data_IF_188313348283
#
_entry.id   IF_188313348283
#
_cell.length_a   1.000
_cell.length_b   1.000
_cell.length_c   1.000
_cell.angle_alpha   90.00
_cell.angle_beta   90.00
_cell.angle_gamma   90.00
#
_symmetry.space_group_name_H-M   'P 1'
#
loop_
_entity.id
_entity.type
_entity.pdbx_description
1 polymer ?
#
# COMPACT_ATOMS: atom_id res chain seq x y z
N UNK A 1 22.09 25.54 13.41
CA UNK A 1 22.44 26.39 12.68
C UNK A 1 23.25 27.63 13.10
N UNK A 2 24.78 27.35 13.54
CA UNK A 2 25.04 28.47 14.35
C UNK A 2 25.27 29.63 13.18
N UNK A 3 24.98 31.09 13.91
CA UNK A 3 24.83 31.94 13.49
C UNK A 3 26.57 32.52 12.64
N UNK A 4 27.06 32.13 11.52
CA UNK A 4 27.91 32.98 10.90
C UNK A 4 27.98 34.37 10.91
N UNK A 5 29.03 35.15 11.93
CA UNK A 5 29.36 36.39 12.18
C UNK A 5 30.06 36.94 10.69
N UNK A 6 29.47 37.89 10.21
CA UNK A 6 29.76 38.42 9.07
C UNK A 6 30.62 39.53 9.41
N UNK A 7 32.16 39.06 9.46
CA UNK A 7 33.18 39.95 9.49
C UNK A 7 33.98 39.82 8.33
N UNK A 8 34.43 41.01 7.99
CA UNK A 8 35.50 41.40 6.98
C UNK A 8 36.86 41.06 7.30
N UNK A 9 37.46 39.88 7.39
CA UNK A 9 38.71 39.75 7.82
C UNK A 9 39.47 41.18 6.88
N UNK A 10 40.79 41.78 8.32
CA UNK A 10 41.38 42.96 7.69
C UNK A 10 42.63 42.18 6.61
N UNK A 11 42.82 40.94 6.84
CA UNK A 11 44.13 40.02 5.59
C UNK A 11 43.19 39.43 5.11
N UNK A 12 42.94 39.70 3.49
CA UNK A 12 42.48 38.26 3.44
C UNK A 12 43.32 37.62 2.39
N UNK A 13 42.98 36.46 2.41
CA UNK A 13 44.40 35.03 2.12
C UNK A 13 43.93 35.26 0.82
N UNK A 14 44.16 35.51 -0.63
CA UNK A 14 44.27 35.37 -1.63
C UNK A 14 44.46 34.12 -2.10
N UNK A 15 44.19 33.54 -3.40
CA UNK A 15 44.26 32.01 -3.69
C UNK A 15 45.53 32.64 -5.25
N UNK A 16 46.41 31.98 -5.11
CA UNK A 16 47.56 32.05 -6.17
C UNK A 16 47.83 32.74 -7.13
N UNK A 17 46.54 32.20 -8.12
CA UNK A 17 45.40 33.21 -9.23
C UNK A 17 45.13 34.62 -8.86
N UNK A 18 44.84 34.83 -7.51
CA UNK A 18 44.09 35.78 -7.24
C UNK A 18 45.16 37.07 -6.48
N UNK A 19 46.59 36.28 -6.54
CA UNK A 19 47.56 37.01 -5.78
C UNK A 19 48.37 37.93 -6.95
N UNK A 20 47.86 39.01 -7.53
CA UNK A 20 48.90 39.74 -8.48
C UNK A 20 50.72 39.81 -8.37
N UNK A 21 50.83 40.19 -6.74
CA UNK A 21 52.15 40.11 -7.00
C UNK A 21 52.51 38.87 -6.90
N UNK A 22 52.05 37.73 -6.54
CA UNK A 22 52.93 36.54 -7.10
C UNK A 22 53.01 36.32 -7.91
N UNK A 23 51.54 36.36 -8.87
CA UNK A 23 51.68 35.97 -10.67
C UNK A 23 52.99 37.17 -10.93
N UNK A 24 53.15 38.54 -10.76
CA UNK A 24 54.21 39.16 -11.10
C UNK A 24 55.19 38.35 -11.13
N UNK A 25 55.66 38.16 -9.58
CA UNK A 25 57.30 37.85 -9.05
C UNK A 25 57.32 36.10 -9.81
N UNK A 26 56.45 35.24 -10.62
CA UNK A 26 56.43 33.91 -11.20
C UNK A 26 56.78 34.38 -12.18
N UNK A 27 56.26 35.40 -12.97
CA UNK A 27 56.50 35.57 -14.50
C UNK A 27 57.93 36.17 -14.67
N UNK A 28 58.57 36.96 -13.60
CA UNK A 28 59.82 37.49 -13.84
C UNK A 28 61.02 36.30 -14.10
N UNK A 29 60.52 35.51 -12.46
CA UNK A 29 60.89 33.97 -12.28
C UNK A 29 61.16 33.59 -13.51
N UNK A 30 59.90 32.81 -14.28
CA UNK A 30 60.09 32.29 -15.61
C UNK A 30 61.32 33.08 -16.98
N UNK A 31 60.87 34.43 -17.20
CA UNK A 31 61.84 34.81 -17.87
C UNK A 31 63.33 35.05 -17.37
N UNK A 32 63.66 35.41 -16.39
CA UNK A 32 64.87 34.76 -15.98
C UNK A 32 65.69 33.33 -16.43
N UNK A 33 64.63 32.83 -15.81
CA UNK A 33 64.97 31.30 -16.23
C UNK A 33 65.01 30.82 -17.62
N UNK A 34 64.13 31.46 -18.72
CA UNK A 34 64.35 31.12 -20.17
C UNK A 34 65.02 32.34 -20.96
N UNK A 35 65.30 33.32 -20.88
CA UNK A 35 65.50 34.13 -21.38
C UNK A 35 66.91 34.85 -20.64
N UNK A 36 67.85 35.21 -19.63
CA UNK A 36 68.44 35.55 -18.96
C UNK A 36 69.55 36.13 -20.19
N UNK A 37 70.28 35.25 -20.72
CA UNK A 37 71.02 35.73 -21.85
C UNK A 37 70.81 36.31 -22.88
N UNK A 38 69.78 36.61 -23.00
CA UNK A 38 69.03 37.73 -24.36
C UNK A 38 68.43 38.98 -23.26
N UNK A 39 67.58 38.67 -22.68
CA UNK A 39 66.66 40.02 -21.61
C UNK A 39 67.13 40.20 -20.03
N UNK A 40 68.17 40.83 -19.99
CA UNK A 40 68.57 41.17 -18.98
C UNK A 40 68.12 42.28 -17.92
N UNK A 41 67.04 43.58 -18.57
CA UNK A 41 66.63 44.46 -18.05
C UNK A 41 65.20 44.20 -17.58
N UNK A 42 64.84 43.61 -16.14
CA UNK A 42 63.40 43.60 -16.20
C UNK A 42 62.75 45.09 -14.85
N UNK A 43 63.09 45.91 -15.26
CA UNK A 43 62.59 47.37 -14.55
C UNK A 43 61.40 47.76 -15.60
N UNK A 44 60.64 48.33 -14.57
CA UNK A 44 58.87 48.78 -14.98
C UNK A 44 59.42 49.85 -16.25
N UNK A 45 59.93 50.02 -17.01
CA UNK A 45 60.42 51.12 -17.96
C UNK A 45 60.38 49.88 -19.27
N UNK A 46 61.08 48.74 -19.19
CA UNK A 46 60.98 48.10 -19.84
C UNK A 46 59.69 47.10 -21.17
N UNK A 47 59.40 47.43 -22.07
CA UNK A 47 57.88 47.62 -22.94
C UNK A 47 57.11 45.82 -22.55
N UNK A 48 58.32 44.74 -22.47
CA UNK A 48 58.08 43.52 -22.25
C UNK A 48 57.74 43.33 -20.77
N UNK A 49 58.14 43.99 -19.94
CA UNK A 49 57.90 43.95 -18.33
C UNK A 49 56.50 44.49 -18.13
N UNK A 50 56.31 45.62 -18.86
CA UNK A 50 54.95 45.87 -18.52
C UNK A 50 53.55 44.92 -19.23
N UNK A 51 53.92 44.30 -20.31
CA UNK A 51 53.33 43.24 -20.88
C UNK A 51 52.92 42.17 -19.58
N UNK A 52 53.92 41.87 -19.48
CA UNK A 52 54.03 40.66 -18.06
C UNK A 52 52.74 41.68 -17.17
N UNK A 53 52.99 42.71 -16.51
CA UNK A 53 52.49 43.30 -15.55
C UNK A 53 50.84 43.28 -15.93
N UNK A 54 50.67 44.09 -17.01
CA UNK A 54 49.07 43.68 -17.75
C UNK A 54 48.29 42.00 -17.93
N UNK A 55 49.14 41.10 -17.98
CA UNK A 55 49.11 39.82 -18.07
C UNK A 55 48.92 39.52 -16.73
N UNK A 56 49.63 39.72 -15.96
CA UNK A 56 49.50 39.26 -14.29
C UNK A 56 48.06 39.57 -14.13
N UNK A 57 47.88 41.11 -14.44
CA UNK A 57 46.49 41.90 -13.79
C UNK A 57 45.54 40.63 -14.34
N UNK A 58 45.32 40.78 -15.83
CA UNK A 58 44.16 39.53 -16.21
C UNK A 58 44.05 38.09 -15.72
N UNK A 59 44.93 37.93 -15.27
CA UNK A 59 44.97 36.52 -14.81
C UNK A 59 44.71 36.72 -13.15
N UNK A 60 44.83 37.77 -12.54
CA UNK A 60 44.11 38.07 -11.59
C UNK A 60 42.68 38.54 -11.50
N UNK A 61 42.35 38.78 -12.54
CA UNK A 61 40.28 39.20 -12.70
C UNK A 61 40.42 37.90 -13.04
N UNK A 62 41.15 37.19 -13.94
CA UNK A 62 40.20 35.55 -14.35
C UNK A 62 40.34 34.71 -13.25
N UNK A 63 41.06 34.84 -12.26
CA UNK A 63 41.14 34.20 -11.25
C UNK A 63 39.97 34.43 -10.34
N UNK A 64 40.13 35.60 -10.29
CA UNK A 64 38.66 36.16 -9.11
C UNK A 64 37.38 35.78 -10.09
N UNK A 65 36.95 36.12 -10.66
CA UNK A 65 35.85 35.64 -11.49
C UNK A 65 36.02 33.87 -11.26
N UNK A 66 36.36 33.02 -11.51
CA UNK A 66 36.88 31.74 -11.33
C UNK A 66 36.59 31.36 -10.35
N UNK A 67 36.45 32.28 -9.03
CA UNK A 67 36.06 32.00 -7.72
C UNK A 67 34.84 32.53 -6.81
N UNK A 68 34.01 32.90 -7.80
CA UNK A 68 32.15 32.85 -7.16
C UNK A 68 31.92 31.65 -6.88
N UNK A 69 31.01 31.35 -6.67
CA UNK A 69 30.09 30.31 -6.11
C UNK A 69 29.67 29.72 -7.58
N UNK A 70 29.58 28.49 -7.09
CA UNK A 70 29.85 27.34 -8.92
C UNK A 70 27.89 27.26 -8.88
N UNK A 71 27.00 27.80 -7.82
CA UNK A 71 26.01 28.12 -7.86
C UNK A 71 25.63 29.57 -9.07
N UNK A 72 26.64 30.77 -8.76
CA UNK A 72 26.26 31.96 -9.71
C UNK A 72 27.45 31.91 -11.06
N UNK A 73 28.32 31.02 -11.17
CA UNK A 73 28.76 30.85 -12.45
C UNK A 73 28.17 29.87 -13.07
N UNK A 74 27.21 28.63 -12.81
CA UNK A 74 26.33 28.20 -13.32
C UNK A 74 24.87 28.70 -13.31
N UNK A 75 24.60 29.77 -13.42
CA UNK A 75 23.55 30.48 -13.96
C UNK A 75 23.59 31.46 -14.65
N UNK A 76 22.62 31.52 -15.62
CA UNK A 76 22.34 32.12 -17.08
C UNK A 76 22.17 33.68 -16.62
N UNK A 77 21.80 34.18 -15.39
CA UNK A 77 21.22 35.24 -15.24
C UNK A 77 20.23 35.77 -15.42
N UNK A 78 19.49 34.85 -15.46
CA UNK A 78 17.86 34.68 -15.88
C UNK A 78 17.03 34.76 -14.41
N UNK A 79 15.71 34.92 -14.98
CA UNK A 79 14.74 34.24 -13.53
C UNK A 79 14.74 32.60 -13.94
N UNK A 80 15.15 31.84 -14.78
CA UNK A 80 15.30 30.71 -15.41
C UNK A 80 16.06 29.64 -14.04
N UNK A 81 15.37 29.27 -12.98
CA UNK A 81 15.89 28.56 -11.98
C UNK A 81 17.17 27.45 -12.57
N UNK A 82 18.13 26.97 -11.86
CA UNK A 82 19.01 26.54 -11.75
C UNK A 82 18.49 24.61 -12.27
N UNK A 83 17.64 24.55 -11.84
CA UNK A 83 16.76 23.05 -11.80
C UNK A 83 16.53 22.57 -12.92
N UNK A 84 16.42 23.59 -14.21
CA UNK A 84 16.16 23.19 -15.38
C UNK A 84 17.52 22.80 -15.89
N UNK A 85 18.22 22.86 -15.43
CA UNK A 85 20.01 22.39 -16.01
C UNK A 85 20.76 21.02 -15.66
N UNK A 86 19.81 20.52 -14.72
CA UNK A 86 20.37 19.35 -13.75
C UNK A 86 18.92 18.68 -13.58
N UNK A 87 18.96 17.35 -13.67
CA UNK A 87 18.23 16.15 -13.42
C UNK A 87 17.78 15.93 -11.88
N UNK A 88 16.58 16.26 -11.35
CA UNK A 88 15.93 15.80 -10.22
C UNK A 88 16.39 14.60 -10.11
N UNK A 89 16.54 14.72 -8.63
CA UNK A 89 16.69 13.02 -7.86
C UNK A 89 15.41 11.85 -8.22
N UNK A 90 14.51 12.93 -8.50
CA UNK A 90 13.48 12.04 -8.61
C UNK A 90 13.19 11.51 -10.43
N UNK A 91 13.80 12.26 -11.01
CA UNK A 91 14.22 11.82 -12.69
C UNK A 91 15.37 11.01 -12.24
N UNK A 92 16.95 10.72 -11.64
CA UNK A 92 17.45 9.52 -11.83
C UNK A 92 17.60 8.57 -10.81
N UNK A 93 16.77 8.61 -9.62
CA UNK A 93 17.02 7.44 -8.65
C UNK A 93 16.01 6.73 -8.77
N UNK A 94 15.11 7.03 -8.66
CA UNK A 94 13.80 6.07 -9.38
C UNK A 94 14.12 5.12 -10.54
N UNK A 95 13.31 3.89 -10.18
CA UNK A 95 13.53 2.44 -11.13
C UNK A 95 11.80 2.35 -11.60
N UNK A 96 11.64 1.88 -12.69
CA UNK A 96 10.62 1.18 -12.53
C UNK A 96 10.32 0.05 -12.01
N UNK A 97 8.85 -0.63 -11.54
CA UNK A 97 8.34 -1.70 -10.67
C UNK A 97 9.05 -2.75 -11.61
N UNK A 98 10.02 -3.53 -10.50
CA UNK A 98 10.56 -4.81 -11.46
C UNK A 98 10.63 -6.16 -9.74
N UNK A 99 10.03 -5.65 -8.95
CA UNK A 99 9.69 -6.46 -7.80
C UNK A 99 8.38 -6.80 -7.23
N UNK A 100 8.08 -7.49 -6.56
CA UNK A 100 6.62 -7.74 -6.13
C UNK A 100 6.88 -6.72 -4.91
N UNK A 101 7.56 -5.93 -4.14
CA UNK A 101 7.39 -4.96 -3.45
C UNK A 101 6.63 -3.59 -4.22
N UNK A 102 7.83 -3.09 -5.43
CA UNK A 102 7.53 -2.46 -6.30
C UNK A 102 6.52 -2.18 -6.98
N UNK A 103 6.03 -2.93 -7.33
CA UNK A 103 3.92 -3.74 -7.83
C UNK A 103 3.36 -3.27 -6.69
N UNK A 104 3.91 -3.63 -5.54
CA UNK A 104 2.72 -3.53 -4.34
C UNK A 104 2.82 -1.95 -4.29
N UNK A 105 4.16 -1.44 -4.33
CA UNK A 105 3.90 0.07 -3.81
C UNK A 105 3.17 0.93 -4.98
N UNK A 106 3.02 0.36 -6.45
CA UNK A 106 2.69 1.18 -7.22
C UNK A 106 0.99 0.76 -7.32
N UNK A 107 0.31 -0.47 -7.07
CA UNK A 107 -0.63 -0.43 -6.41
C UNK A 107 -1.30 0.62 -5.42
N UNK A 108 -0.53 0.47 -4.01
CA UNK A 108 -0.98 0.94 -3.34
C UNK A 108 -1.01 2.66 -3.49
N UNK A 109 -0.55 3.20 -4.62
CA UNK A 109 -0.68 4.14 -4.76
C UNK A 109 -1.80 4.73 -5.65
N UNK A 110 -2.62 3.73 -6.30
CA UNK A 110 -3.77 3.78 -6.83
C UNK A 110 -4.93 4.09 -5.16
N UNK A 111 -5.29 5.02 -5.66
CA UNK A 111 -6.20 5.84 -4.30
C UNK A 111 -7.78 4.53 -4.58
N UNK A 112 -7.85 4.41 -3.12
CA UNK A 112 -8.57 2.98 -2.79
C UNK A 112 -8.43 1.71 -2.50
N UNK A 113 -7.08 1.50 -2.94
CA UNK A 113 -6.25 0.40 -2.47
C UNK A 113 -5.21 0.78 -1.01
N UNK A 114 -5.80 -0.47 -0.16
CA UNK A 114 -5.22 -0.50 1.04
C UNK A 114 -3.85 -1.16 1.10
N UNK A 115 -4.27 -1.77 0.57
CA UNK A 115 -2.77 -2.78 0.40
C UNK A 115 -2.92 -3.96 -0.78
N UNK A 116 -2.12 -4.79 -1.03
CA UNK A 116 -1.87 -5.45 -2.39
C UNK A 116 -0.49 -6.86 -2.27
N UNK A 117 -0.59 -7.88 -3.25
CA UNK A 117 -0.01 -8.99 -3.34
C UNK A 117 -0.20 -9.48 -4.55
N UNK A 118 1.40 -9.82 -4.64
CA UNK A 118 1.38 -11.03 -6.02
C UNK A 118 1.61 -12.18 -5.67
N UNK A 119 1.20 -13.10 -6.35
CA UNK A 119 1.16 -14.62 -6.31
C UNK A 119 1.11 -14.97 -7.28
N UNK A 120 2.69 -15.86 -7.40
CA UNK A 120 2.85 -16.96 -8.88
C UNK A 120 1.54 -17.63 -9.66
N UNK A 121 0.88 -17.65 -9.85
CA UNK A 121 -0.41 -17.98 -10.65
C UNK A 121 0.03 -19.62 -11.09
N UNK A 122 -1.06 -20.43 -10.30
CA UNK A 122 -0.65 -21.82 -10.87
C UNK A 122 -1.54 -22.29 -12.10
N UNK A 123 -2.56 -21.78 -12.44
CA UNK A 123 -3.32 -21.48 -13.74
C UNK A 123 -2.92 -20.91 -14.36
N UNK A 124 -3.37 -21.09 -15.94
CA UNK A 124 -3.27 -19.33 -16.89
C UNK A 124 -4.40 -19.30 -17.68
N UNK A 125 -4.45 -18.40 -18.44
CA UNK A 125 -5.47 -18.16 -19.67
C UNK A 125 -5.47 -19.63 -20.21
N UNK A 126 -4.54 -19.94 -20.96
CA UNK A 126 -4.83 -21.29 -21.51
C UNK A 126 -4.03 -22.39 -21.17
N UNK A 127 -4.20 -23.51 -20.87
CA UNK A 127 -3.28 -24.62 -20.81
C UNK A 127 -2.81 -24.81 -22.04
N UNK A 128 -0.89 -25.46 -21.68
CA UNK A 128 -0.56 -25.25 -22.24
C UNK A 128 0.07 -26.94 -22.35
N UNK A 129 0.00 -27.56 -23.23
CA UNK A 129 0.39 -29.42 -23.11
C UNK A 129 1.39 -29.39 -24.20
N UNK A 130 2.31 -30.48 -23.41
CA UNK A 130 3.29 -30.87 -24.38
C UNK A 130 3.53 -32.18 -24.71
N UNK A 131 3.87 -32.78 -25.96
CA UNK A 131 4.07 -34.02 -26.60
C UNK A 131 5.34 -34.08 -26.84
N UNK A 132 5.87 -34.69 -25.83
CA UNK A 132 7.48 -34.97 -26.27
C UNK A 132 7.68 -35.51 -27.65
N UNK A 133 6.89 -36.94 -28.45
CA UNK A 133 7.22 -37.66 -28.80
C UNK A 133 6.75 -37.06 -30.27
N UNK A 134 6.36 -36.28 -30.35
CA UNK A 134 6.36 -35.97 -31.82
C UNK A 134 6.88 -33.72 -31.76
N UNK A 135 7.32 -33.30 -30.71
CA UNK A 135 7.90 -32.07 -30.14
C UNK A 135 6.69 -30.73 -30.74
N UNK A 136 5.60 -31.19 -30.22
CA UNK A 136 4.57 -29.94 -30.48
C UNK A 136 3.88 -29.23 -29.19
N UNK A 137 3.51 -28.46 -29.11
CA UNK A 137 2.97 -28.03 -28.21
C UNK A 137 1.22 -28.06 -28.97
N UNK A 138 0.63 -27.99 -27.74
CA UNK A 138 -1.03 -27.70 -28.45
C UNK A 138 -1.91 -26.57 -26.95
N UNK A 139 -2.88 -26.36 -27.41
CA UNK A 139 -3.87 -25.72 -26.34
C UNK A 139 -4.90 -26.73 -25.86
N UNK A 140 -4.68 -27.31 -26.47
CA UNK A 140 -5.87 -28.75 -26.05
C UNK A 140 -5.27 -30.34 -25.62
N UNK A 141 -5.93 -30.73 -24.93
CA UNK A 141 -5.09 -32.18 -24.85
C UNK A 141 -4.84 -33.39 -26.13
N UNK A 142 -3.62 -33.40 -26.92
CA UNK A 142 -3.80 -34.30 -28.12
C UNK A 142 -3.72 -35.53 -27.86
N UNK A 143 -4.47 -36.39 -27.66
CA UNK A 143 -4.36 -38.10 -27.54
C UNK A 143 -4.03 -38.32 -26.13
N UNK A 144 -4.96 -38.86 -25.75
CA UNK A 144 -4.89 -39.56 -23.90
C UNK A 144 -3.48 -40.03 -23.75
N UNK A 145 -2.32 -40.48 -24.81
CA UNK A 145 -1.76 -41.09 -24.09
C UNK A 145 -0.11 -40.11 -23.97
N UNK A 146 1.12 -40.13 -23.03
CA UNK A 146 1.54 -39.04 -23.02
C UNK A 146 1.75 -37.77 -22.97
N UNK A 147 1.17 -36.73 -22.59
CA UNK A 147 0.63 -35.74 -23.04
C UNK A 147 1.33 -35.40 -21.09
N UNK A 148 2.38 -33.81 -21.18
CA UNK A 148 2.48 -33.18 -19.83
C UNK A 148 1.55 -32.19 -20.20
N UNK A 149 0.97 -31.26 -18.85
CA UNK A 149 1.07 -29.98 -18.93
C UNK A 149 2.11 -29.25 -18.05
N UNK A 150 2.40 -27.76 -19.50
CA UNK A 150 3.03 -27.09 -18.49
C UNK A 150 2.52 -25.99 -17.70
N UNK A 151 3.30 -26.23 -16.97
CA UNK A 151 2.90 -24.94 -15.94
C UNK A 151 3.73 -23.09 -16.31
N UNK A 152 3.03 -22.32 -16.83
CA UNK A 152 3.87 -21.07 -17.20
C UNK A 152 4.37 -20.31 -15.73
N UNK A 153 5.71 -19.98 -15.49
CA UNK A 153 6.19 -19.20 -15.07
C UNK A 153 5.98 -17.47 -15.46
N UNK A 154 6.19 -16.76 -14.28
CA UNK A 154 6.13 -15.33 -14.38
C UNK A 154 4.73 -14.60 -14.93
N UNK A 155 3.81 -15.82 -14.19
CA UNK A 155 2.06 -15.13 -14.63
C UNK A 155 1.45 -15.09 -12.98
N UNK A 156 1.20 -14.15 -12.64
CA UNK A 156 0.67 -13.37 -11.24
C UNK A 156 -1.06 -13.62 -11.22
N UNK A 157 -1.67 -14.17 -10.05
CA UNK A 157 -2.41 -13.30 -9.36
C UNK A 157 -2.27 -12.09 -8.62
N UNK A 158 -2.96 -10.79 -8.76
CA UNK A 158 -3.04 -9.61 -8.13
C UNK A 158 -4.18 -10.02 -7.28
N UNK A 159 -3.59 -9.47 -5.45
CA UNK A 159 -4.42 -9.75 -4.41
C UNK A 159 -4.97 -7.94 -4.08
N UNK A 160 -5.98 -7.80 -3.91
CA UNK A 160 -6.11 -6.87 -3.32
C UNK A 160 -7.30 -6.33 -2.58
N UNK A 161 -6.49 -5.47 -1.29
CA UNK A 161 -7.36 -5.41 -0.19
C UNK A 161 -7.56 -3.78 -0.16
N UNK A 162 -9.11 -3.37 -0.52
CA UNK A 162 -9.53 -2.25 -0.61
C UNK A 162 -9.71 -1.28 0.82
N UNK A 163 -9.35 -0.06 0.43
CA UNK A 163 -10.16 1.05 1.65
C UNK A 163 -11.54 0.83 2.18
N UNK A 164 -11.47 1.01 3.46
CA UNK A 164 -12.93 1.02 3.80
C UNK A 164 -13.27 2.53 2.98
N UNK A 165 -14.62 2.92 2.64
CA UNK A 165 -15.65 3.27 2.23
C UNK A 165 -16.58 4.27 3.42
N UNK A 166 -16.05 5.80 3.13
CA UNK A 166 -16.77 6.10 4.27
C UNK A 166 -18.90 5.82 4.34
N UNK A 167 -19.27 5.94 2.88
CA UNK A 167 -20.70 5.25 2.78
C UNK A 167 -21.13 4.10 2.70
N UNK A 168 -20.25 3.24 2.29
CA UNK A 168 -20.55 1.88 2.02
C UNK A 168 -19.66 1.01 3.01
N UNK A 169 -19.01 1.72 3.82
CA UNK A 169 -18.27 1.01 4.96
C UNK A 169 -17.14 -0.28 4.13
N UNK A 170 -17.05 -1.57 4.72
CA UNK A 170 -15.93 -2.06 4.26
C UNK A 170 -16.14 -3.02 3.08
N UNK A 171 -15.13 -2.47 2.07
CA UNK A 171 -15.25 -3.15 0.34
C UNK A 171 -14.64 -4.40 0.43
N UNK A 172 -14.23 -5.08 1.25
CA UNK A 172 -13.62 -6.48 1.94
C UNK A 172 -14.19 -7.65 1.80
N UNK A 173 -15.54 -7.57 3.12
CA UNK A 173 -16.90 -7.99 3.34
C UNK A 173 -17.33 -8.34 2.17
N UNK A 174 -18.25 -9.61 2.00
CA UNK A 174 -19.39 -10.09 1.28
C UNK A 174 -20.31 -10.97 2.14
N UNK A 175 -20.36 -10.64 3.62
CA UNK A 175 -21.19 -11.01 4.70
C UNK A 175 -22.05 -9.97 4.80
N UNK A 176 -23.34 -9.93 4.45
CA UNK A 176 -24.09 -8.94 5.05
C UNK A 176 -25.28 -9.62 6.38
N UNK A 177 -25.07 -8.96 7.34
CA UNK A 177 -26.24 -8.95 8.88
C UNK A 177 -27.31 -7.86 8.41
N UNK A 178 -28.67 -8.26 8.42
CA UNK A 178 -29.60 -7.98 8.12
C UNK A 178 -30.89 -7.98 9.21
N UNK A 179 -32.09 -7.44 9.72
CA UNK A 179 -32.55 -7.52 11.01
C UNK A 179 -33.82 -7.13 10.03
N UNK A 180 -34.73 -8.52 10.10
CA UNK A 180 -36.00 -8.34 9.46
C UNK A 180 -37.03 -8.25 10.63
N UNK A 181 -38.13 -6.93 10.27
CA UNK A 181 -39.16 -7.10 11.33
C UNK A 181 -40.80 -7.52 10.83
N UNK A 182 -41.42 -8.14 11.78
CA UNK A 182 -42.78 -8.73 11.50
C UNK A 182 -43.53 -8.52 12.62
N UNK A 183 -44.48 -7.17 12.82
CA UNK A 183 -45.39 -7.52 13.72
C UNK A 183 -45.02 -8.34 15.32
N UNK A 184 -43.67 -7.15 15.54
CA UNK A 184 -43.51 -7.50 17.05
C UNK A 184 -41.98 -8.29 17.13
N UNK A 185 -41.78 -9.20 16.34
CA UNK A 185 -40.49 -9.99 15.84
C UNK A 185 -39.58 -9.90 15.62
N UNK A 186 -38.47 -9.48 15.58
CA UNK A 186 -37.28 -9.59 14.88
C UNK A 186 -36.44 -10.50 14.74
N UNK A 187 -36.02 -10.86 13.21
CA UNK A 187 -35.05 -12.15 13.11
C UNK A 187 -34.36 -11.21 12.33
N UNK A 188 -32.82 -12.43 12.88
CA UNK A 188 -31.37 -11.89 11.85
C UNK A 188 -31.33 -12.93 10.88
N UNK A 189 -30.96 -12.38 9.44
CA UNK A 189 -30.34 -13.37 8.67
C UNK A 189 -29.11 -12.49 8.25
N UNK A 190 -28.13 -13.44 7.92
CA UNK A 190 -26.79 -13.60 6.74
C UNK A 190 -26.91 -13.98 5.43
N UNK A 191 -26.14 -13.25 4.78
CA UNK A 191 -25.97 -13.17 3.52
C UNK A 191 -24.73 -13.33 3.10
N UNK A 192 -24.30 -14.25 2.67
CA UNK A 192 -22.80 -14.34 1.73
C UNK A 192 -22.99 -13.82 0.38
N UNK A 193 -22.65 -13.22 -0.12
CA UNK A 193 -22.97 -12.47 -1.31
C UNK A 193 -21.23 -12.77 -1.96
N UNK A 194 -21.06 -12.70 -3.71
CA UNK A 194 -20.08 -13.10 -4.51
C UNK A 194 -19.19 -12.00 -4.70
N UNK A 195 -17.50 -12.95 -4.14
CA UNK A 195 -16.91 -11.70 -3.78
C UNK A 195 -16.24 -11.49 -5.38
N UNK A 196 -15.56 -9.87 -5.20
CA UNK A 196 -15.10 -8.85 -6.82
C UNK A 196 -14.56 -9.73 -7.70
N UNK A 197 -13.69 -10.83 -7.64
CA UNK A 197 -12.93 -11.85 -8.51
C UNK A 197 -13.80 -12.31 -9.13
N UNK A 198 -15.57 -12.46 -8.64
CA UNK A 198 -16.78 -13.08 -9.65
C UNK A 198 -16.66 -12.24 -10.99
N UNK A 199 -16.70 -10.86 -10.94
CA UNK A 199 -16.93 -9.78 -11.84
C UNK A 199 -15.69 -9.26 -12.69
N UNK A 200 -14.47 -9.21 -12.48
CA UNK A 200 -13.45 -8.96 -12.83
C UNK A 200 -13.25 -9.23 -14.10
N UNK A 201 -12.82 -10.94 -13.91
CA UNK A 201 -12.16 -11.36 -14.89
C UNK A 201 -13.89 -11.55 -16.32
N UNK A 202 -14.44 -10.99 -16.41
CA UNK A 202 -15.58 -11.37 -17.30
C UNK A 202 -15.25 -10.07 -18.46
N UNK A 203 -15.62 -10.41 -19.14
CA UNK A 203 -16.13 -9.34 -20.43
C UNK A 203 -17.04 -8.57 -20.14
N UNK A 204 -16.98 -7.21 -20.09
CA UNK A 204 -18.14 -6.11 -19.58
C UNK A 204 -18.33 -5.49 -18.09
N UNK A 205 -19.31 -5.09 -17.83
CA UNK A 205 -19.59 -4.45 -16.66
C UNK A 205 -21.27 -5.46 -16.39
N UNK A 206 -21.23 -6.04 -15.44
CA UNK A 206 -22.93 -6.21 -14.88
C UNK A 206 -23.91 -4.97 -15.20
N UNK A 207 -24.88 -5.57 -15.61
CA UNK A 207 -25.87 -4.39 -15.72
C UNK A 207 -27.00 -4.86 -14.69
N UNK A 208 -27.03 -6.10 -14.34
CA UNK A 208 -28.41 -6.24 -13.16
C UNK A 208 -28.29 -7.28 -12.23
N UNK A 209 -28.23 -7.15 -11.37
CA UNK A 209 -28.35 -8.42 -10.02
C UNK A 209 -29.70 -8.97 -9.75
N UNK A 210 -30.06 -10.06 -9.44
CA UNK A 210 -31.42 -10.44 -8.98
C UNK A 210 -30.80 -12.05 -7.55
N UNK A 211 -31.63 -11.96 -6.81
CA UNK A 211 -31.88 -13.01 -5.86
C UNK A 211 -32.97 -13.85 -5.99
N UNK A 212 -33.35 -15.19 -6.80
CA UNK A 212 -34.20 -15.66 -6.95
C UNK A 212 -33.97 -17.03 -6.23
N UNK A 213 -35.33 -17.82 -6.51
CA UNK A 213 -35.56 -19.19 -5.92
C UNK A 213 -34.51 -19.80 -4.45
N UNK A 214 -34.95 -18.97 -4.05
CA UNK A 214 -35.05 -18.96 -2.13
C UNK A 214 -35.82 -19.98 -1.86
N UNK A 215 -34.67 -21.16 -1.70
CA UNK A 215 -35.55 -22.61 -0.77
C UNK A 215 -34.60 -22.93 0.33
N UNK A 216 -35.26 -23.75 1.34
CA UNK A 216 -34.97 -23.57 2.63
C UNK A 216 -34.30 -25.35 2.49
N UNK A 217 -33.15 -24.95 2.99
CA UNK A 217 -31.91 -26.45 3.18
C UNK A 217 -32.60 -27.52 4.21
N UNK A 218 -32.87 -28.67 4.30
CA UNK A 218 -33.67 -29.48 4.62
C UNK A 218 -32.47 -30.11 6.14
N UNK A 219 -33.19 -29.47 7.20
CA UNK A 219 -32.37 -30.30 8.46
C UNK A 219 -31.71 -28.77 9.18
N UNK A 220 -32.22 -28.31 8.75
CA UNK A 220 -31.14 -26.71 9.16
C UNK A 220 -31.90 -25.50 9.04
N UNK A 221 -31.53 -24.47 9.86
CA UNK A 221 -31.97 -23.14 9.99
C UNK A 221 -32.05 -21.78 8.37
N UNK A 222 -31.45 -22.50 7.72
CA UNK A 222 -30.70 -22.17 6.61
C UNK A 222 -31.35 -22.11 4.86
N UNK A 223 -31.22 -21.12 3.94
CA UNK A 223 -31.74 -21.08 2.71
C UNK A 223 -30.92 -21.10 1.67
N UNK A 224 -31.31 -21.59 0.38
CA UNK A 224 -29.99 -21.13 -0.69
C UNK A 224 -30.21 -20.38 -1.13
N UNK A 225 -30.18 -19.51 -2.30
CA UNK A 225 -31.12 -19.04 -3.30
C UNK A 225 -29.93 -18.81 -4.56
N UNK A 226 -30.42 -18.91 -5.28
CA UNK A 226 -29.86 -18.61 -6.97
C UNK A 226 -29.48 -16.59 -7.18
N UNK A 227 -28.00 -15.95 -6.58
CA UNK A 227 -27.96 -15.08 -7.24
C UNK A 227 -27.37 -14.85 -8.57
N UNK A 228 -28.30 -14.19 -9.72
CA UNK A 228 -28.44 -14.24 -11.33
C UNK A 228 -27.39 -12.86 -11.05
N UNK A 229 -26.52 -12.99 -12.39
CA UNK A 229 -25.59 -11.79 -12.78
C UNK A 229 -26.21 -11.32 -14.26
N UNK A 230 -26.75 -10.65 -14.74
CA UNK A 230 -26.43 -10.08 -16.09
C UNK A 230 -25.39 -9.19 -16.43
N UNK A 231 -25.32 -10.23 -17.80
CA UNK A 231 -24.33 -8.92 -18.38
C UNK A 231 -24.40 -9.04 -19.74
N UNK A 232 -24.23 -8.08 -20.81
CA UNK A 232 -24.94 -7.72 -22.43
C UNK A 232 -25.17 -9.06 -22.92
N UNK A 233 -24.02 -10.02 -23.04
CA UNK A 233 -23.86 -11.49 -24.19
C UNK A 233 -24.58 -12.23 -22.87
N UNK A 234 -24.28 -12.67 -21.59
CA UNK A 234 -24.25 -13.98 -21.19
C UNK A 234 -25.01 -13.56 -19.77
N UNK A 235 -25.45 -14.60 -18.93
CA UNK A 235 -26.21 -14.22 -17.60
C UNK A 235 -25.65 -15.42 -16.58
N UNK A 236 -24.87 -15.33 -15.64
CA UNK A 236 -24.19 -15.89 -14.65
C UNK A 236 -25.07 -16.14 -13.69
N UNK A 237 -24.75 -17.49 -12.90
CA UNK A 237 -25.87 -18.18 -11.67
C UNK A 237 -24.91 -18.36 -10.24
N UNK A 238 -25.17 -17.72 -9.53
CA UNK A 238 -23.93 -18.03 -8.56
C UNK A 238 -24.92 -18.61 -7.14
N UNK A 239 -24.29 -19.99 -6.73
CA UNK A 239 -25.38 -20.49 -5.39
C UNK A 239 -24.91 -19.49 -4.29
N UNK A 240 -25.62 -18.81 -3.43
CA UNK A 240 -25.70 -18.13 -2.19
C UNK A 240 -26.37 -18.46 -1.30
N UNK A 241 -25.80 -18.96 0.50
CA UNK A 241 -25.98 -19.07 1.62
C UNK A 241 -26.51 -18.23 2.27
N UNK A 242 -27.96 -18.34 2.69
CA UNK A 242 -28.54 -17.39 3.63
C UNK A 242 -28.72 -18.11 4.90
N UNK A 243 -28.43 -17.55 5.79
CA UNK A 243 -28.31 -18.01 7.64
C UNK A 243 -29.35 -17.18 8.45
N UNK A 244 -30.16 -17.87 8.92
CA UNK A 244 -31.00 -17.52 9.45
C UNK A 244 -31.30 -17.88 11.40
N UNK A 245 -31.29 -16.80 12.09
CA UNK A 245 -30.60 -16.82 13.45
C UNK A 245 -32.31 -17.39 14.46
N UNK A 246 -33.02 -17.54 13.75
CA UNK A 246 -34.04 -18.46 13.80
C UNK A 246 -35.03 -19.45 13.62
N UNK A 247 -36.06 -20.03 14.73
CA UNK A 247 -36.84 -21.26 13.59
C UNK A 247 -37.34 -21.09 12.47
N UNK A 248 -36.98 -21.81 11.53
CA UNK A 248 -37.40 -22.45 10.58
C UNK A 248 -39.35 -22.17 9.92
N UNK A 249 -39.59 -21.22 9.59
CA UNK A 249 -41.27 -21.40 9.22
C UNK A 249 -41.59 -20.60 7.67
N UNK A 250 -42.03 -21.49 6.92
CA UNK A 250 -42.90 -20.60 5.58
C UNK A 250 -42.65 -19.18 5.38
N UNK A 251 -43.39 -18.71 6.74
CA UNK A 251 -43.47 -17.32 7.42
C UNK A 251 -41.96 -16.51 6.47
N UNK A 252 -41.15 -17.18 7.37
CA UNK A 252 -39.68 -16.77 7.01
C UNK A 252 -39.06 -16.80 5.53
N UNK A 253 -39.09 -17.42 5.16
CA UNK A 253 -39.18 -17.82 3.63
C UNK A 253 -39.68 -16.96 3.15
N UNK A 254 -41.42 -16.65 2.93
CA UNK A 254 -41.89 -15.33 2.11
C UNK A 254 -41.57 -13.50 2.78
N UNK A 255 -40.85 -13.66 4.05
CA UNK A 255 -40.25 -12.47 4.44
C UNK A 255 -38.75 -12.44 4.12
N UNK A 256 -37.97 -13.19 3.71
CA UNK A 256 -36.38 -12.85 3.28
C UNK A 256 -36.79 -12.68 1.79
N UNK A 257 -37.77 -13.70 1.18
CA UNK A 257 -37.76 -13.14 -0.27
C UNK A 257 -38.28 -11.63 -0.39
N UNK A 258 -38.97 -10.88 0.58
CA UNK A 258 -39.19 -9.99 0.02
C UNK A 258 -38.45 -9.10 0.45
N UNK A 259 -37.66 -9.13 1.23
CA UNK A 259 -36.41 -7.94 2.03
C UNK A 259 -35.48 -8.30 1.03
N UNK A 260 -35.03 -9.85 0.14
CA UNK A 260 -33.80 -9.87 -0.62
C UNK A 260 -34.01 -9.41 -2.26
N UNK A 261 -35.59 -9.12 -2.61
CA UNK A 261 -35.95 -8.80 -3.95
C UNK A 261 -35.87 -6.93 -4.15
N UNK A 262 -36.13 -6.48 -2.95
CA UNK A 262 -36.23 -4.87 -3.08
C UNK A 262 -34.92 -4.13 -3.91
N UNK A 263 -35.63 -3.48 -4.33
CA UNK A 263 -34.09 -2.90 -5.24
C UNK A 263 -34.49 -0.97 -4.89
N UNK A 264 -34.86 -0.57 -3.80
CA UNK A 264 -35.09 0.69 -3.14
C UNK A 264 -33.39 1.15 -2.42
N UNK A 265 -33.21 2.32 -2.40
CA UNK A 265 -31.94 2.82 -2.15
C UNK A 265 -31.63 2.09 -0.44
N UNK A 266 -32.15 1.50 0.48
CA UNK A 266 -32.20 1.13 1.40
C UNK A 266 -32.10 -0.41 1.13
N UNK A 267 -32.00 -0.99 -0.11
CA UNK A 267 -31.83 -2.52 -0.02
C UNK A 267 -30.56 -3.17 -0.13
N UNK A 268 -30.31 -3.94 0.39
CA UNK A 268 -29.28 -5.12 0.18
C UNK A 268 -28.77 -4.97 -0.89
N UNK A 269 -29.68 -5.28 -1.94
CA UNK A 269 -29.04 -5.21 -2.92
C UNK A 269 -28.70 -4.14 -4.04
N UNK A 270 -29.01 -2.57 -3.53
CA UNK A 270 -28.90 -1.71 -4.17
C UNK A 270 -27.32 -1.05 -3.32
N UNK A 271 -27.45 -1.57 -2.19
CA UNK A 271 -25.99 -1.05 -1.23
C UNK A 271 -24.83 -1.87 -1.86
N UNK A 272 -24.79 -3.12 -1.84
CA UNK A 272 -23.83 -3.86 -2.85
C UNK A 272 -24.07 -3.86 -4.34
N UNK A 273 -25.09 -3.12 -5.18
CA UNK A 273 -24.32 -2.49 -6.31
C UNK A 273 -23.57 -1.49 -6.26
N UNK A 274 -23.36 -0.60 -5.39
CA UNK A 274 -22.72 0.47 -5.37
C UNK A 274 -21.38 -0.08 -4.97
N UNK A 275 -20.66 -1.01 -4.25
CA UNK A 275 -19.88 -1.26 -3.61
C UNK A 275 -19.42 -2.36 -4.94
N UNK A 276 -19.83 -2.72 -5.98
CA UNK A 276 -19.59 -3.76 -6.96
C UNK A 276 -19.02 -2.85 -7.79
N UNK A 277 -19.62 -1.69 -8.25
CA UNK A 277 -19.12 -0.48 -8.94
C UNK A 277 -18.34 0.55 -8.69
N UNK A 278 -17.49 0.31 -6.86
CA UNK A 278 -16.64 1.48 -6.60
C UNK A 278 -15.56 0.16 -6.76
N UNK A 279 -15.46 -0.93 -6.67
CA UNK A 279 -14.60 -2.01 -6.81
C UNK A 279 -14.40 -1.91 -8.05
N UNK A 280 -15.18 -2.34 -9.15
CA UNK A 280 -14.34 -2.22 -10.36
C UNK A 280 -13.85 -1.15 -10.95
N UNK A 281 -14.14 0.13 -10.48
CA UNK A 281 -13.43 1.42 -10.84
C UNK A 281 -12.03 1.45 -10.61
N UNK A 282 -11.96 0.98 -9.30
CA UNK A 282 -10.74 1.04 -7.97
C UNK A 282 -9.29 -0.59 -9.47
N UNK A 283 -10.52 -1.53 -9.02
CA UNK A 283 -9.68 -2.68 -10.13
C UNK A 283 -9.30 -2.66 -11.33
N UNK A 284 -9.85 -1.36 -11.81
CA UNK A 284 -9.97 -1.02 -13.61
C UNK A 284 -8.77 -0.36 -13.69
N UNK A 285 -8.27 0.83 -12.80
CA UNK A 285 -7.33 1.77 -12.83
C UNK A 285 -6.05 1.22 -11.98
N UNK A 286 -6.41 -0.22 -11.11
CA UNK A 286 -5.14 -0.96 -10.68
C UNK A 286 -4.50 -1.74 -12.19
N UNK A 287 -5.59 -2.09 -12.93
CA UNK A 287 -5.46 -2.82 -13.94
C UNK A 287 -4.27 -1.98 -15.29
N UNK A 288 -5.09 -1.01 -15.47
CA UNK A 288 -4.11 0.41 -15.98
C UNK A 288 -2.65 0.49 -16.10
N UNK A 289 -2.74 0.74 -14.48
CA UNK A 289 -1.31 1.08 -14.03
C UNK A 289 -0.46 -0.35 -14.21
N UNK A 290 -0.71 -1.45 -13.88
CA UNK A 290 -0.18 -2.52 -13.80
C UNK A 290 0.69 -3.30 -15.29
N UNK A 291 -0.54 -2.59 -16.10
CA UNK A 291 -0.25 -3.23 -17.25
C UNK A 291 0.86 -2.01 -17.52
N UNK A 292 0.59 -1.01 -17.83
CA UNK A 292 1.87 0.04 -18.18
C UNK A 292 3.09 -0.35 -17.82
N UNK A 293 2.93 -0.71 -16.87
CA UNK A 293 4.51 -1.06 -15.80
C UNK A 293 4.79 -2.70 -15.87
N UNK A 294 4.05 -3.53 -17.04
CA UNK A 294 4.31 -4.79 -17.34
C UNK A 294 5.88 -5.29 -17.78
N UNK A 295 6.39 -5.91 -17.04
CA UNK A 295 7.97 -6.57 -17.31
C UNK A 295 7.85 -7.65 -18.85
N UNK A 296 9.01 -8.05 -19.02
CA UNK A 296 9.55 -8.68 -19.91
C UNK A 296 8.79 -10.03 -19.92
N UNK A 297 8.25 -11.21 -20.72
CA UNK A 297 8.19 -11.92 -20.15
C UNK A 297 6.90 -12.57 -18.78
N UNK A 298 6.37 -11.43 -18.31
CA UNK A 298 5.67 -11.48 -17.29
C UNK A 298 4.10 -10.94 -17.63
N UNK A 299 2.93 -11.54 -16.73
CA UNK A 299 1.82 -11.34 -16.83
C UNK A 299 0.75 -11.34 -15.77
N UNK A 300 -0.50 -10.10 -15.76
CA UNK A 300 -1.40 -10.78 -14.80
C UNK A 300 -2.15 -11.21 -14.83
N UNK A 301 -2.62 -12.10 -14.57
CA UNK A 301 -3.72 -13.22 -14.75
C UNK A 301 -5.46 -13.04 -14.18
N UNK A 302 -5.15 -13.16 -12.79
CA UNK A 302 -6.24 -12.96 -11.77
C UNK A 302 -6.50 -11.26 -11.02
N UNK A 303 -7.13 -11.41 -10.91
CA UNK A 303 -7.53 -9.96 -9.76
C UNK A 303 -8.45 -10.84 -8.99
N UNK A 304 -7.91 -10.48 -7.56
CA UNK A 304 -9.04 -11.05 -7.06
C UNK A 304 -8.94 -10.30 -5.31
N UNK A 305 -10.11 -9.82 -4.56
CA UNK A 305 -9.84 -9.12 -3.60
C UNK A 305 -9.41 -10.16 -2.69
N UNK A 306 -8.67 -9.35 -1.65
CA UNK A 306 -8.03 -10.28 -0.39
C UNK A 306 -9.76 -11.23 0.15
N UNK A 307 -9.24 -12.19 0.93
CA UNK A 307 -10.06 -13.14 1.81
C UNK A 307 -9.77 -12.55 3.28
N UNK A 308 -10.71 -12.16 3.67
CA UNK A 308 -10.44 -11.64 5.33
C UNK A 308 -11.03 -12.29 6.43
N UNK A 309 -10.30 -12.83 7.08
CA UNK A 309 -10.57 -13.25 8.27
C UNK A 309 -11.29 -12.49 9.55
N UNK A 310 -12.14 -12.36 9.91
CA UNK A 310 -12.72 -11.24 10.93
C UNK A 310 -12.36 -12.16 12.84
N UNK A 311 -11.28 -11.42 13.16
CA UNK A 311 -10.80 -11.55 14.31
C UNK A 311 -11.34 -11.46 15.49
N UNK A 312 -12.15 -11.77 16.27
CA UNK A 312 -13.18 -11.53 17.34
C UNK A 312 -12.42 -11.72 18.89
N UNK A 313 -12.72 -10.40 19.57
CA UNK A 313 -11.59 -10.59 20.96
C UNK A 313 -12.95 -10.09 22.10
N UNK A 314 -12.77 -11.64 22.90
CA UNK A 314 -13.30 -11.24 23.79
C UNK A 314 -12.33 -11.08 25.72
N UNK A 315 -12.64 -10.38 26.37
CA UNK A 315 -11.51 -9.95 27.52
C UNK A 315 -12.07 -9.23 28.46
N UNK A 316 -11.58 -9.60 29.68
CA UNK A 316 -12.02 -8.94 30.56
C UNK A 316 -10.79 -8.18 31.55
N UNK A 317 -11.18 -6.74 31.01
CA UNK A 317 -9.46 -5.97 31.83
C UNK A 317 -10.23 -5.17 33.00
N UNK A 318 -9.42 -5.19 34.22
CA UNK A 318 -9.14 -3.94 35.07
C UNK A 318 -8.28 -2.80 34.83
N UNK A 319 -9.54 -1.78 35.09
CA UNK A 319 -8.50 -0.38 34.93
C UNK A 319 -8.68 0.32 36.19
N UNK A 320 -7.55 1.41 36.31
CA UNK A 320 -7.82 2.24 37.13
C UNK A 320 -9.15 3.06 37.30
N UNK A 321 -9.52 3.98 38.54
CA UNK A 321 -10.67 4.22 38.52
C UNK A 321 -10.99 5.28 38.30
N UNK A 322 -10.03 6.51 37.60
CA UNK A 322 -10.05 7.57 36.94
C UNK A 322 -9.91 7.22 35.75
N UNK A 323 -10.22 6.23 35.47
CA UNK A 323 -9.79 5.73 33.80
C UNK A 323 -11.14 6.09 33.01
N UNK A 324 -11.14 6.96 32.00
CA UNK A 324 -12.16 6.84 30.96
C UNK A 324 -12.33 5.65 29.74
N UNK A 325 -13.19 5.08 30.35
CA UNK A 325 -13.72 3.65 29.74
C UNK A 325 -13.43 3.25 28.24
N UNK A 326 -14.36 4.92 27.41
CA UNK A 326 -14.23 4.60 25.95
C UNK A 326 -12.81 5.37 25.50
N UNK A 327 -12.20 5.86 25.72
CA UNK A 327 -10.81 6.11 25.28
C UNK A 327 -9.88 4.89 25.39
N UNK A 328 -10.16 4.33 26.43
CA UNK A 328 -9.22 3.22 26.92
C UNK A 328 -9.38 1.96 25.96
N UNK A 329 -10.86 1.79 25.69
CA UNK A 329 -11.60 0.81 24.32
C UNK A 329 -11.26 0.66 22.99
N UNK A 330 -11.45 2.77 23.01
CA UNK A 330 -10.83 2.81 21.53
C UNK A 330 -9.39 2.59 21.44
N UNK A 331 -8.49 3.10 22.37
CA UNK A 331 -7.55 2.55 22.24
C UNK A 331 -6.62 0.94 21.78
N UNK A 332 -7.35 0.53 22.68
CA UNK A 332 -7.60 -0.98 22.56
C UNK A 332 -7.92 -1.67 21.02
N UNK A 333 -8.87 -1.24 20.43
CA UNK A 333 -9.35 -1.70 19.31
C UNK A 333 -8.63 -0.98 18.02
N UNK A 334 -7.94 0.20 18.12
CA UNK A 334 -7.03 0.71 17.19
C UNK A 334 -5.90 0.13 17.59
N UNK A 335 -5.12 -0.56 18.73
CA UNK A 335 -3.46 -0.76 18.81
C UNK A 335 -3.85 -2.23 18.58
N UNK A 336 -4.73 -3.20 18.85
CA UNK A 336 -5.17 -4.44 17.93
C UNK A 336 -5.26 -4.41 16.51
N UNK A 337 -5.85 -3.59 15.68
CA UNK A 337 -6.07 -3.01 14.42
C UNK A 337 -4.91 -2.93 13.43
N UNK A 338 -3.76 -2.34 14.37
CA UNK A 338 -2.58 -1.76 13.64
C UNK A 338 -1.84 -3.11 13.75
N UNK A 339 -2.01 -3.94 15.05
CA UNK A 339 -1.36 -5.29 15.54
C UNK A 339 -1.19 -6.12 14.43
N UNK A 340 -2.94 -6.03 13.64
CA UNK A 340 -3.56 -7.32 12.81
C UNK A 340 -2.97 -7.03 11.09
N UNK A 341 -3.22 -5.52 11.18
CA UNK A 341 -3.13 -5.45 9.96
C UNK A 341 -2.18 -3.63 10.04
N UNK A 342 -0.74 -4.05 10.11
CA UNK A 342 -0.78 -2.68 10.40
C UNK A 342 -0.38 -1.91 8.92
N UNK A 343 -0.67 -0.75 9.14
CA UNK A 343 -1.32 0.48 7.81
C UNK A 343 0.73 1.13 7.07
N UNK A 344 0.24 0.40 5.93
CA UNK A 344 1.22 1.69 5.14
C UNK A 344 1.10 2.59 4.87
N UNK A 345 1.54 3.75 5.62
CA UNK A 345 1.63 5.12 5.49
C UNK A 345 2.08 5.90 3.99
N UNK A 346 1.77 7.40 3.37
CA UNK A 346 2.82 7.73 2.40
C UNK A 346 3.37 8.94 3.37
N UNK A 347 4.88 8.90 2.92
CA UNK A 347 5.58 9.89 3.75
C UNK A 347 6.03 10.99 2.74
N UNK A 348 5.92 12.50 3.13
CA UNK A 348 6.86 13.11 2.67
C UNK A 348 8.50 13.13 2.94
N UNK A 349 9.04 13.94 2.05
CA UNK A 349 10.73 13.23 1.77
C UNK A 349 11.29 14.11 3.32
N UNK A 350 10.95 15.15 4.15
CA UNK A 350 11.08 15.90 4.92
C UNK A 350 11.11 14.71 6.27
N UNK A 351 9.77 13.92 6.38
CA UNK A 351 9.92 13.35 7.14
C UNK A 351 10.07 12.22 7.03
N UNK A 352 10.72 11.42 5.77
CA UNK A 352 11.69 10.25 5.82
C UNK A 352 12.86 11.14 6.28
N UNK A 353 13.68 11.97 5.83
CA UNK A 353 15.12 12.71 6.24
C UNK A 353 14.92 12.96 7.70
N UNK A 354 13.72 13.59 8.51
CA UNK A 354 14.19 13.40 9.76
C UNK A 354 14.32 12.31 10.69
N UNK A 355 13.80 10.96 9.94
CA UNK A 355 13.73 9.28 10.01
C UNK A 355 14.99 8.89 10.01
N UNK A 356 16.05 9.46 9.63
CA UNK A 356 17.53 8.99 9.30
C UNK A 356 17.43 8.66 7.59
N UNK A 357 16.85 8.10 6.86
CA UNK A 357 16.61 7.63 5.64
C UNK A 357 17.58 8.70 4.51
N UNK A 358 18.12 7.91 3.98
CA UNK A 358 19.20 8.97 2.86
C UNK A 358 17.87 9.47 1.65
N UNK A 359 18.66 10.18 1.00
CA UNK A 359 17.77 10.23 -0.92
C UNK A 359 17.95 9.47 -1.34
N UNK A 360 19.22 8.47 -1.72
CA UNK A 360 19.08 7.35 -2.50
C UNK A 360 18.33 6.14 -2.14
N UNK A 361 17.98 6.43 -0.74
CA UNK A 361 16.71 5.04 0.01
C UNK A 361 16.06 6.03 -0.20
N UNK A 362 15.05 7.22 0.15
CA UNK A 362 13.74 7.68 -0.10
C UNK A 362 13.62 7.44 -1.55
N UNK A 363 14.29 8.06 -2.59
CA UNK A 363 14.16 7.17 -4.13
C UNK A 363 14.29 6.27 -5.00
N UNK A 364 14.88 5.25 -3.83
CA UNK A 364 14.90 3.69 -4.27
C UNK A 364 13.57 3.23 -4.50
N UNK A 365 12.93 2.39 -5.64
CA UNK A 365 11.75 2.15 -6.60
C UNK A 365 10.85 2.89 -7.26
N UNK A 366 9.58 2.25 -7.71
CA UNK A 366 8.87 3.48 -8.35
C UNK A 366 8.68 4.16 -8.20
N UNK A 367 8.35 5.86 -9.12
CA UNK A 367 7.22 6.62 -9.25
C UNK A 367 6.16 6.60 -8.06
N UNK A 368 6.17 7.28 -7.10
CA UNK A 368 4.31 7.29 -7.03
C UNK A 368 4.20 9.11 -6.94
N UNK A 369 2.68 8.72 -7.10
CA UNK A 369 2.26 9.96 -7.34
C UNK A 369 1.80 10.90 -5.65
N UNK A 370 1.63 9.58 -4.12
CA UNK A 370 1.05 10.65 -3.05
C UNK A 370 1.75 10.40 -1.86
N UNK A 371 3.49 10.46 -2.26
CA UNK A 371 4.41 10.53 -1.45
C UNK A 371 5.49 9.22 -1.71
N UNK A 372 6.08 9.17 -0.39
CA UNK A 372 7.02 7.69 -0.43
C UNK A 372 6.37 6.53 0.61
N UNK A 373 6.70 5.36 0.27
CA UNK A 373 6.34 4.44 0.87
C UNK A 373 7.76 3.90 1.70
N UNK A 374 8.01 3.76 2.86
CA UNK A 374 8.64 3.10 3.58
C UNK A 374 8.80 1.52 3.45
N UNK A 375 9.88 1.17 3.40
CA UNK A 375 10.36 -0.09 2.65
C UNK A 375 10.32 -1.06 4.27
N UNK A 376 10.93 -0.72 5.02
CA UNK A 376 10.68 -1.45 6.27
C UNK A 376 8.77 -1.32 6.82
N UNK A 377 8.32 -0.72 6.58
CA UNK A 377 6.94 -0.49 7.02
C UNK A 377 6.26 -1.56 5.96
N UNK A 378 6.61 -1.38 4.73
CA UNK A 378 5.90 -2.17 3.53
C UNK A 378 6.13 -4.16 4.04
N UNK A 379 7.18 -4.17 4.55
CA UNK A 379 7.73 -5.38 4.81
C UNK A 379 6.76 -6.06 5.63
N UNK A 380 6.52 -5.36 6.86
CA UNK A 380 5.94 -5.35 8.23
C UNK A 380 4.61 -5.55 8.10
N UNK A 381 4.07 -5.26 6.55
CA UNK A 381 2.45 -5.19 6.57
C UNK A 381 2.22 -6.50 5.74
N UNK A 382 2.63 -7.95 6.08
CA UNK A 382 2.40 -9.40 5.02
C UNK A 382 0.98 -10.01 6.22
N UNK A 383 0.79 -10.63 5.53
CA UNK A 383 -0.22 -11.65 6.27
C UNK A 383 0.23 -12.40 7.38
N UNK A 384 -0.16 -12.49 8.51
CA UNK A 384 -0.17 -12.93 9.88
C UNK A 384 -1.11 -14.32 9.32
N UNK A 385 -0.14 -15.43 9.75
CA UNK A 385 -0.49 -16.71 9.72
C UNK A 385 -0.60 -16.80 11.34
N UNK A 386 -0.13 -16.94 12.05
CA UNK A 386 -0.28 -17.10 13.58
C UNK A 386 -0.60 -15.72 14.30
N UNK A 387 -1.47 -15.77 15.31
CA UNK A 387 -2.03 -14.79 16.18
C UNK A 387 -1.58 -15.00 17.85
N UNK A 388 -0.66 -14.93 18.39
CA UNK A 388 -0.80 -14.97 20.07
C UNK A 388 -1.59 -14.00 20.73
N UNK A 389 -2.41 -15.15 21.50
CA UNK A 389 -2.82 -14.16 22.71
C UNK A 389 -2.00 -13.58 23.60
N UNK A 390 -0.85 -13.70 24.22
CA UNK A 390 0.32 -13.11 24.60
C UNK A 390 0.53 -11.24 23.58
N UNK A 391 0.20 -11.89 22.34
CA UNK A 391 0.93 -10.69 21.82
C UNK A 391 -0.81 -9.20 22.22
N UNK A 392 -1.76 -9.69 22.32
CA UNK A 392 -2.37 -8.94 22.99
C UNK A 392 -2.67 -8.49 24.09
N UNK A 393 -2.36 -9.69 24.62
CA UNK A 393 -1.84 -9.42 26.06
C UNK A 393 -0.86 -7.80 26.42
N UNK A 394 -0.01 -8.18 26.07
CA UNK A 394 1.34 -7.11 25.72
C UNK A 394 0.82 -5.41 25.16
N UNK A 395 0.06 -5.71 23.90
CA UNK A 395 -0.50 -4.21 23.74
C UNK A 395 -1.71 -3.89 24.64
N UNK A 396 -2.08 -4.55 24.95
CA UNK A 396 -3.35 -4.23 26.36
C UNK A 396 -3.21 -3.42 27.53
N UNK A 397 -1.80 -4.40 28.40
CA UNK A 397 -0.95 -3.76 29.03
C UNK A 397 -0.21 -2.53 29.04
N UNK A 398 0.22 -2.44 27.78
CA UNK A 398 0.77 -1.01 27.52
C UNK A 398 -0.19 0.18 27.37
N UNK A 399 -1.23 0.22 27.28
CA UNK A 399 -2.27 1.40 27.61
C UNK A 399 -2.44 1.56 28.79
N UNK A 400 -2.12 2.94 29.05
CA UNK A 400 -1.76 4.21 30.12
C UNK A 400 -3.57 3.61 30.63
N UNK A 401 -3.54 3.60 32.20
CA UNK A 401 -4.90 2.86 32.80
C UNK A 401 -5.03 1.68 32.57
N UNK A 402 -4.41 0.29 31.99
CA UNK A 402 -4.77 -0.91 32.20
C UNK A 402 -4.04 -1.09 33.51
N UNK A 403 -4.76 -1.77 34.52
CA UNK A 403 -3.83 -2.15 35.66
C UNK A 403 -3.81 -4.14 35.31
N UNK A 404 -4.63 -4.68 34.71
CA UNK A 404 -3.90 -5.94 34.09
C UNK A 404 -5.22 -6.79 33.72
N UNK A 405 -4.76 -7.29 32.95
CA UNK A 405 -6.12 -8.60 31.62
C UNK A 405 -6.64 -9.60 32.25
N UNK A 406 -7.58 -10.05 33.04
CA UNK A 406 -7.92 -10.73 34.01
C UNK A 406 -8.06 -12.18 33.08
N UNK A 407 -8.61 -12.05 32.29
CA UNK A 407 -8.93 -13.21 31.02
C UNK A 407 -9.10 -12.70 29.59
N UNK A 408 -9.03 -13.20 28.43
CA UNK A 408 -8.62 -13.42 27.29
C UNK A 408 -8.98 -14.50 26.29
N UNK A 409 -9.56 -14.13 25.19
CA UNK A 409 -10.05 -14.97 24.74
C UNK A 409 -9.82 -14.71 23.57
N UNK A 410 -9.37 -14.88 22.17
CA UNK A 410 -9.68 -14.67 20.45
C UNK A 410 -10.46 -16.07 19.44
N UNK A 411 -11.56 -15.29 18.82
CA UNK A 411 -11.69 -16.12 17.52
C UNK A 411 -11.64 -16.17 16.49
N UNK A 412 -12.01 -16.88 15.72
CA UNK A 412 -12.10 -15.97 14.03
C UNK A 412 -13.34 -16.68 13.27
N UNK A 413 -14.00 -15.47 12.66
CA UNK A 413 -14.62 -15.27 11.99
C UNK A 413 -14.55 -15.48 10.40
N UNK A 414 -14.87 -16.09 9.35
CA UNK A 414 -14.47 -16.23 8.11
C UNK A 414 -16.38 -16.47 7.24
N UNK A 415 -16.66 -15.12 6.48
CA UNK A 415 -18.38 -15.05 5.91
C UNK A 415 -19.22 -14.94 6.71
N UNK A 416 -18.93 -14.54 8.00
CA UNK A 416 -19.55 -14.66 9.03
C UNK A 416 -19.70 -15.94 9.95
N UNK A 417 -19.36 -17.22 9.59
CA UNK A 417 -19.30 -18.46 10.24
C UNK A 417 -17.67 -18.37 11.10
N UNK A 418 -17.84 -18.99 12.38
CA UNK A 418 -17.41 -19.05 13.86
C UNK A 418 -16.29 -20.18 13.00
N UNK A 419 -14.99 -19.71 12.53
CA UNK A 419 -14.07 -21.12 12.53
C UNK A 419 -13.12 -21.79 13.96
N UNK A 420 -13.29 -20.87 14.66
CA UNK A 420 -13.03 -21.49 15.98
C UNK A 420 -14.24 -21.17 17.06
N UNK A 421 -13.97 -22.05 18.39
CA UNK A 421 -14.30 -22.19 19.51
C UNK A 421 -14.09 -20.79 20.71
N UNK A 422 -13.18 -20.09 20.53
CA UNK A 422 -12.19 -19.32 21.65
C UNK A 422 -10.90 -19.98 22.00
N UNK A 423 -9.84 -19.81 21.42
CA UNK A 423 -8.70 -20.03 21.84
C UNK A 423 -7.89 -19.10 23.04
N UNK A 424 -7.50 -19.44 23.75
CA UNK A 424 -6.58 -19.47 24.21
C UNK A 424 -5.11 -19.02 25.00
N UNK A 425 -4.71 -19.11 23.73
CA UNK A 425 -3.00 -19.44 23.59
C UNK A 425 -2.49 -19.11 22.35
N UNK A 426 -3.19 -19.47 20.91
CA UNK A 426 -2.84 -19.09 19.72
C UNK A 426 -3.89 -19.38 18.60
N UNK A 427 -4.03 -18.79 17.86
CA UNK A 427 -5.54 -18.59 16.34
C UNK A 427 -4.47 -18.68 15.36
N UNK A 428 -4.51 -20.02 14.73
CA UNK A 428 -3.96 -20.33 13.24
C UNK A 428 -4.99 -19.78 12.13
N UNK A 429 -4.72 -18.54 11.61
CA UNK A 429 -5.19 -18.35 10.39
C UNK A 429 -4.65 -19.16 9.20
N UNK A 430 -6.01 -19.38 8.15
CA UNK A 430 -5.12 -19.96 6.68
C UNK A 430 -4.25 -18.78 6.08
N UNK A 431 -3.65 -19.83 5.29
CA UNK A 431 -3.21 -18.53 4.73
C UNK A 431 -3.66 -18.27 3.44
N UNK A 432 -2.71 -16.30 3.05
CA UNK A 432 -3.02 -15.74 2.33
C UNK A 432 -4.57 -14.92 2.35
N UNK A 433 -4.83 -14.94 4.02
CA UNK A 433 -6.05 -13.94 4.30
C UNK A 433 -5.64 -12.89 4.83
N UNK A 434 -6.36 -12.04 4.87
CA UNK A 434 -6.41 -10.87 6.13
C UNK A 434 -7.00 -11.06 7.15
N UNK A 435 -5.64 -11.22 7.94
CA UNK A 435 -6.93 -10.75 9.74
C UNK A 435 -7.36 -8.96 9.61
N UNK A 436 -8.99 -9.12 10.45
CA UNK A 436 -9.17 -7.43 10.73
C UNK A 436 -10.10 -8.09 11.81
N UNK A 437 -9.99 -6.79 12.66
CA UNK A 437 -10.70 -6.79 13.89
C UNK A 437 -12.54 -6.80 13.60
N UNK A 438 -13.39 -7.66 14.36
CA UNK A 438 -14.31 -7.64 14.33
C UNK A 438 -15.31 -6.93 15.46
N UNK A 439 -15.89 -5.70 15.55
CA UNK A 439 -15.58 -4.73 16.38
C UNK A 439 -17.15 -5.12 17.01
N UNK A 440 -18.19 -5.79 15.90
CA UNK A 440 -19.79 -5.93 15.84
C UNK A 440 -19.81 -6.87 16.94
N UNK A 441 -18.77 -8.29 16.96
CA UNK A 441 -18.61 -9.19 17.78
C UNK A 441 -17.21 -9.54 18.71
N UNK A 442 -17.02 -8.40 18.96
CA UNK A 442 -15.83 -8.37 20.27
C UNK A 442 -16.56 -8.09 21.41
N UNK A 443 -16.55 -8.38 22.22
CA UNK A 443 -16.86 -7.85 23.55
C UNK A 443 -15.53 -7.65 24.61
N UNK A 444 -15.48 -6.84 25.17
CA UNK A 444 -14.88 -6.22 25.67
C UNK A 444 -15.20 -5.60 27.67
N UNK A 445 -14.80 -5.97 28.70
CA UNK A 445 -15.73 -5.92 29.69
C UNK A 445 -14.92 -5.47 30.70
N UNK A 446 -14.83 -4.06 31.52
CA UNK A 446 -13.89 -2.85 32.10
C UNK A 446 -13.99 -3.40 33.22
N UNK A 447 -13.32 -3.63 34.71
CA UNK A 447 -13.34 -3.46 35.96
C UNK A 447 -12.75 -2.00 36.76
N UNK A 448 -13.75 -1.63 37.66
CA UNK A 448 -13.25 -0.66 38.31
C UNK A 448 -13.53 -1.41 39.80
N UNK A 449 -12.07 -2.11 40.11
CA UNK A 449 -12.30 -2.93 41.39
C UNK A 449 -13.02 -4.25 41.51
N UNK A 450 -14.05 -4.12 41.88
CA UNK A 450 -14.85 -5.44 41.96
C UNK A 450 -16.38 -5.23 41.14
N UNK A 451 -16.30 -3.84 40.41
CA UNK A 451 -17.41 -3.26 39.68
C UNK A 451 -17.50 -3.97 38.49
N UNK A 452 -17.97 -4.02 37.54
CA UNK A 452 -18.01 -4.64 36.45
C UNK A 452 -18.52 -3.30 35.60
N UNK A 453 -18.07 -2.86 34.38
CA UNK A 453 -18.68 -1.59 33.01
C UNK A 453 -18.92 -2.19 32.04
N UNK A 454 -19.57 -2.31 31.54
CA UNK A 454 -19.50 -2.09 29.73
C UNK A 454 -19.96 -1.16 29.05
N UNK A 455 -19.56 -0.63 27.67
CA UNK A 455 -19.17 0.44 26.75
C UNK A 455 -19.82 0.36 25.73
#
# INVERSE_FOLDING_TARGET
MAEQELYIKKERTLDKGEDYNFLRSKGIEYIESLASELWTDYNVHDPGITQLEILAYAITDLGYRCNYLIEDILSNGGSDKLNKHFFTARQILTNNPVTENDFRKVLIDVKGIKNAWLEIASEAEHDIFLNCQKSKLSLSPLEKRNIEQIKLSGIYNVILELDDDDELGNLNLYCFERTIKKNDKEFNIEIVLPPWNTYFNKTGKPLSYKIENITAIAQSQNYRASFEIKYENETTKKEVLIRSKGLKSTDNQSLIENELKRTDKESLLYHYKLMIEKALLIISDAYKILHSTRNLCEDFYLFKAVDVEEIVVCADIEVTSAADLETVLAQIYYDIKNFLAPPVNFYTIKELTERGKKTDEIFNGPILNHGFIDEDELKKSVFKNVIHVSDFIQIIMDIKDVVAVKDIMISNLYNCEPQTEGEKWCLMLKKGRAAKLCINHSKIVFYKGLVPYRV
#
